data_IF_931856517719
#
_entry.id   IF_931856517719
#
_cell.length_a   1.000
_cell.length_b   1.000
_cell.length_c   1.000
_cell.angle_alpha   90.00
_cell.angle_beta   90.00
_cell.angle_gamma   90.00
#
_symmetry.space_group_name_H-M   'P 1'
#
loop_
_entity.id
_entity.type
_entity.pdbx_description
1 polymer ?
#
# COMPACT_ATOMS: atom_id res chain seq x y z
N UNK A 1 -26.25 81.95 10.30
CA UNK A 1 -25.85 80.96 9.29
C UNK A 1 -25.15 79.65 10.34
N UNK A 2 -25.30 78.79 10.78
CA UNK A 2 -24.80 77.71 11.31
C UNK A 2 -25.82 76.37 11.10
N UNK A 3 -25.49 75.82 9.60
CA UNK A 3 -25.83 74.19 9.44
C UNK A 3 -24.42 73.71 8.70
N UNK A 4 -23.99 72.59 9.45
CA UNK A 4 -23.19 71.71 8.46
C UNK A 4 -22.34 71.13 8.84
N UNK A 5 -22.09 70.54 10.43
CA UNK A 5 -20.96 69.57 11.01
C UNK A 5 -21.84 68.48 11.64
N UNK A 6 -22.70 67.85 11.01
CA UNK A 6 -23.18 66.50 11.70
C UNK A 6 -23.32 64.94 10.79
N UNK A 7 -22.88 65.64 9.69
CA UNK A 7 -22.91 64.17 8.16
C UNK A 7 -21.42 63.46 8.16
N UNK A 8 -20.76 63.87 9.29
CA UNK A 8 -19.40 62.59 8.67
C UNK A 8 -18.94 61.37 9.66
N UNK A 9 -19.80 61.53 10.24
CA UNK A 9 -19.82 60.61 11.84
C UNK A 9 -20.73 58.95 11.56
N UNK A 10 -21.29 58.94 10.20
CA UNK A 10 -21.88 57.50 9.97
C UNK A 10 -21.50 56.58 8.82
N UNK A 11 -20.22 56.44 8.37
CA UNK A 11 -19.70 55.95 7.38
C UNK A 11 -18.51 55.28 8.06
N UNK A 12 -17.92 55.42 9.11
CA UNK A 12 -16.82 54.43 9.54
C UNK A 12 -16.56 53.18 10.29
N UNK A 13 -17.79 52.40 10.27
CA UNK A 13 -18.62 51.83 10.76
C UNK A 13 -18.47 50.15 9.82
N UNK A 14 -18.57 50.04 8.86
CA UNK A 14 -18.87 49.16 7.86
C UNK A 14 -17.42 48.24 6.97
N UNK A 15 -16.63 48.27 7.77
CA UNK A 15 -15.16 48.04 7.31
C UNK A 15 -14.12 47.10 8.52
N UNK A 16 -14.84 46.42 8.63
CA UNK A 16 -13.55 44.71 8.85
C UNK A 16 -14.15 43.93 9.31
N UNK A 17 -15.45 43.51 9.16
CA UNK A 17 -15.66 41.64 8.96
C UNK A 17 -15.09 41.19 7.66
N UNK A 18 -13.84 41.45 7.48
CA UNK A 18 -12.90 40.63 6.23
C UNK A 18 -12.76 38.89 7.16
N UNK A 19 -13.43 38.39 7.41
CA UNK A 19 -13.58 37.22 7.82
C UNK A 19 -11.97 36.87 7.18
N UNK A 20 -11.15 36.50 8.44
CA UNK A 20 -9.68 36.03 8.10
C UNK A 20 -10.30 34.08 7.94
N UNK A 21 -10.12 34.20 6.32
CA UNK A 21 -10.33 32.79 6.32
C UNK A 21 -9.05 32.30 6.48
N UNK A 22 -9.44 31.78 7.89
CA UNK A 22 -8.22 30.12 8.20
C UNK A 22 -7.90 29.48 7.18
N UNK A 23 -6.13 29.81 6.88
CA UNK A 23 -5.05 29.20 6.30
C UNK A 23 -5.89 27.37 6.46
N UNK A 24 -5.80 26.85 5.32
CA UNK A 24 -6.60 25.35 5.00
C UNK A 24 -5.30 24.47 5.68
N UNK A 25 -5.54 23.95 6.50
CA UNK A 25 -4.74 22.71 7.35
C UNK A 25 -4.66 21.57 6.37
N UNK A 26 -2.77 21.80 5.88
CA UNK A 26 -2.46 21.18 4.76
C UNK A 26 -2.13 19.78 5.45
N UNK A 27 -2.50 18.64 4.75
CA UNK A 27 -2.69 17.28 4.89
C UNK A 27 -1.46 16.38 3.27
N UNK A 28 0.08 16.45 3.95
CA UNK A 28 1.20 15.91 2.38
C UNK A 28 0.65 14.55 2.71
N UNK A 29 0.24 14.00 2.32
CA UNK A 29 -0.02 12.43 1.57
C UNK A 29 0.58 12.02 0.28
N UNK A 30 1.89 11.18 0.63
CA UNK A 30 3.13 10.71 0.06
C UNK A 30 2.86 9.20 -0.19
N UNK A 31 2.88 8.79 -1.31
CA UNK A 31 3.22 7.54 -1.56
C UNK A 31 4.31 7.12 -2.79
N UNK A 32 4.52 5.93 -3.04
CA UNK A 32 5.41 5.44 -3.70
C UNK A 32 5.22 4.88 -5.17
N UNK A 33 3.63 4.88 -5.56
CA UNK A 33 3.09 3.96 -6.79
C UNK A 33 3.01 5.36 -7.81
N UNK A 34 2.41 5.08 -9.01
CA UNK A 34 1.84 5.76 -10.02
C UNK A 34 0.54 5.73 -9.38
N UNK A 35 -0.18 7.47 -9.74
CA UNK A 35 -1.71 7.92 -9.65
C UNK A 35 -2.49 6.88 -10.01
N UNK A 36 -2.60 5.93 -11.10
CA UNK A 36 -3.28 5.29 -11.98
C UNK A 36 -3.73 4.13 -10.98
N UNK A 37 -2.50 3.62 -10.39
CA UNK A 37 -2.71 2.59 -9.48
C UNK A 37 -4.06 2.56 -8.80
N UNK A 38 -4.72 1.08 -8.00
CA UNK A 38 -5.71 1.71 -6.87
C UNK A 38 -5.39 2.58 -5.82
N UNK A 39 -4.30 2.66 -5.09
CA UNK A 39 -3.90 3.16 -4.00
C UNK A 39 -3.48 4.48 -4.91
N UNK A 40 -3.27 4.85 -5.65
CA UNK A 40 -3.17 6.09 -6.28
C UNK A 40 -4.73 6.99 -6.82
N UNK A 41 -5.29 6.54 -6.93
CA UNK A 41 -6.91 6.73 -7.02
C UNK A 41 -7.28 6.71 -5.98
N UNK A 42 -6.89 5.76 -5.48
CA UNK A 42 -7.63 5.93 -3.36
C UNK A 42 -7.16 7.32 -2.84
N UNK A 43 -6.11 7.34 -3.18
CA UNK A 43 -5.43 8.70 -2.63
C UNK A 43 -6.20 10.08 -2.75
N UNK A 44 -6.53 10.63 -4.25
CA UNK A 44 -6.92 11.10 -4.96
C UNK A 44 -8.55 11.68 -4.06
N UNK A 45 -9.03 10.10 -4.42
CA UNK A 45 -10.86 9.99 -3.41
C UNK A 45 -10.37 10.36 -2.40
N UNK A 46 -9.57 10.01 -1.58
CA UNK A 46 -9.25 10.58 -0.11
C UNK A 46 -9.25 12.42 -0.02
N UNK A 47 -8.63 13.04 -1.22
CA UNK A 47 -8.22 14.54 -1.07
C UNK A 47 -9.57 15.05 -1.51
N UNK A 48 -10.14 14.76 -2.21
CA UNK A 48 -11.67 15.23 -2.85
C UNK A 48 -12.77 15.29 -1.78
N UNK A 49 -12.52 14.01 -0.97
CA UNK A 49 -13.82 13.85 -0.13
C UNK A 49 -13.56 14.75 1.32
N UNK A 50 -11.66 14.70 1.65
CA UNK A 50 -11.59 15.47 2.74
C UNK A 50 -11.93 16.88 2.46
N UNK A 51 -11.36 17.42 1.39
CA UNK A 51 -11.95 18.37 0.91
C UNK A 51 -13.34 19.12 1.40
N UNK A 52 -14.74 18.30 0.52
CA UNK A 52 -15.59 18.26 0.21
C UNK A 52 -16.47 18.17 2.03
N UNK A 53 -16.23 17.39 2.36
CA UNK A 53 -16.76 17.19 3.97
C UNK A 53 -16.01 18.58 4.96
N UNK A 54 -15.07 18.74 4.91
CA UNK A 54 -14.15 19.76 6.00
C UNK A 54 -14.53 21.31 4.92
N UNK A 55 -15.45 21.35 3.83
CA UNK A 55 -16.02 22.53 3.56
C UNK A 55 -14.40 23.70 3.56
N UNK A 56 -13.72 22.85 2.72
CA UNK A 56 -12.24 23.11 2.55
C UNK A 56 -11.46 23.74 3.38
N UNK A 57 -11.84 23.57 4.97
CA UNK A 57 -10.79 23.68 6.07
C UNK A 57 -9.63 22.52 5.82
N UNK A 58 -9.44 21.44 5.43
CA UNK A 58 -8.28 21.00 4.78
C UNK A 58 -8.61 20.45 3.54
N UNK A 59 -7.16 20.61 3.18
CA UNK A 59 -6.22 20.40 1.34
C UNK A 59 -5.31 19.47 1.99
N UNK A 60 -5.85 17.84 1.18
CA UNK A 60 -4.55 17.07 1.01
C UNK A 60 -3.88 17.28 -0.15
N UNK A 61 -2.58 17.20 -0.35
CA UNK A 61 -1.45 17.25 -1.30
C UNK A 61 -1.30 16.22 -1.29
N UNK A 62 -1.50 15.44 -2.87
CA UNK A 62 -1.16 14.01 -2.81
C UNK A 62 0.27 14.36 -3.46
N UNK A 63 1.25 13.26 -3.28
CA UNK A 63 2.53 13.16 -3.59
C UNK A 63 2.52 11.96 -4.39
N UNK A 64 2.23 10.96 -5.71
CA UNK A 64 2.41 9.82 -6.12
C UNK A 64 3.99 9.81 -6.70
N UNK A 65 4.18 8.23 -7.08
CA UNK A 65 5.67 7.78 -7.81
C UNK A 65 6.93 8.30 -6.78
N UNK A 66 6.54 8.65 -5.72
CA UNK A 66 7.98 8.53 -4.71
C UNK A 66 8.36 10.14 -5.36
N UNK A 67 7.84 10.85 -5.16
CA UNK A 67 8.29 12.31 -6.03
C UNK A 67 8.35 13.21 -5.07
N UNK A 68 7.63 13.12 -3.67
CA UNK A 68 8.27 13.36 -2.32
C UNK A 68 9.26 12.62 -1.22
N UNK A 69 9.27 11.43 -1.11
CA UNK A 69 9.97 10.46 -0.82
C UNK A 69 9.66 9.14 -0.81
N UNK A 70 11.18 8.57 -1.07
CA UNK A 70 11.12 6.66 -1.44
C UNK A 70 10.83 5.79 -0.13
N UNK A 71 10.53 4.82 -0.98
CA UNK A 71 10.44 3.96 0.31
C UNK A 71 11.19 3.54 1.87
N UNK A 72 12.55 3.96 1.78
CA UNK A 72 13.01 3.84 2.80
C UNK A 72 12.83 5.15 3.48
N UNK A 73 12.89 6.30 3.12
CA UNK A 73 12.53 7.67 4.12
C UNK A 73 11.21 7.86 4.01
N UNK A 74 10.62 7.16 3.71
CA UNK A 74 8.84 7.89 3.89
C UNK A 74 8.74 7.63 5.39
N UNK A 75 8.48 6.50 6.10
CA UNK A 75 8.54 6.30 7.23
C UNK A 75 8.87 7.30 8.30
N UNK A 76 10.33 7.59 8.25
CA UNK A 76 11.09 8.54 9.14
C UNK A 76 10.58 9.69 8.97
N UNK A 77 10.36 10.04 7.59
CA UNK A 77 9.35 11.74 7.38
C UNK A 77 7.92 11.46 8.11
N UNK A 78 7.53 10.75 7.93
CA UNK A 78 5.97 10.28 8.70
C UNK A 78 6.53 11.14 10.22
N UNK A 79 7.12 10.39 10.86
CA UNK A 79 7.66 10.28 11.97
C UNK A 79 7.86 11.12 12.62
N UNK A 80 8.85 11.84 11.96
CA UNK A 80 9.37 13.35 12.25
C UNK A 80 8.18 14.81 12.20
N UNK A 81 7.07 14.30 11.07
CA UNK A 81 6.18 15.19 10.58
C UNK A 81 6.45 15.83 9.74
N UNK A 82 7.41 15.60 8.63
CA UNK A 82 7.61 16.46 7.47
C UNK A 82 6.82 16.23 6.50
N UNK A 83 5.73 14.97 6.40
CA UNK A 83 4.68 14.40 5.83
C UNK A 83 3.54 13.77 6.77
N UNK A 84 2.19 14.18 6.82
CA UNK A 84 1.40 13.83 7.43
C UNK A 84 0.68 12.69 6.98
N UNK A 85 0.57 11.88 5.81
CA UNK A 85 0.11 10.88 5.69
C UNK A 85 0.79 10.20 4.65
N UNK A 86 1.15 8.80 4.52
CA UNK A 86 1.20 7.46 4.28
C UNK A 86 0.54 6.66 3.70
N UNK A 87 0.69 6.01 2.72
CA UNK A 87 0.11 4.19 2.16
C UNK A 87 1.20 3.18 1.85
N UNK A 88 2.22 3.26 3.13
CA UNK A 88 3.42 1.99 2.66
C UNK A 88 2.72 0.54 2.86
N UNK A 89 3.40 -0.26 2.19
CA UNK A 89 3.07 -1.73 1.68
C UNK A 89 2.98 -2.14 3.06
N UNK A 90 2.24 -3.11 3.92
CA UNK A 90 2.73 -4.14 4.89
C UNK A 90 3.61 -4.75 5.36
N UNK A 91 4.96 -5.18 3.85
CA UNK A 91 5.79 -5.52 3.99
C UNK A 91 6.85 -4.03 4.98
N UNK A 92 6.83 -2.84 5.23
CA UNK A 92 7.57 -2.07 5.44
C UNK A 92 7.31 -2.19 6.85
N UNK A 93 6.48 -2.13 7.80
CA UNK A 93 6.55 -1.98 9.00
C UNK A 93 7.24 -3.27 9.93
N UNK A 94 7.61 -4.41 9.50
CA UNK A 94 8.60 -5.38 10.17
C UNK A 94 10.03 -4.46 10.18
N UNK A 95 10.86 -3.68 8.87
CA UNK A 95 11.88 -3.19 9.54
C UNK A 95 11.60 -2.03 10.56
N UNK A 96 10.44 -1.18 10.90
CA UNK A 96 9.70 -0.31 11.57
C UNK A 96 9.90 -0.55 13.18
N UNK A 97 9.83 -2.38 13.19
CA UNK A 97 9.82 -3.32 14.61
C UNK A 97 9.03 -3.74 14.51
N UNK A 98 7.74 -3.43 14.61
CA UNK A 98 6.36 -3.81 14.02
C UNK A 98 6.41 -5.33 13.16
N UNK A 99 6.94 -6.57 13.70
CA UNK A 99 7.56 -7.47 12.64
C UNK A 99 5.62 -8.26 12.53
N UNK A 100 4.99 -8.46 13.11
CA UNK A 100 3.15 -9.04 13.13
C UNK A 100 2.89 -9.16 11.72
N UNK A 101 3.25 -7.97 11.17
CA UNK A 101 2.67 -7.19 9.72
C UNK A 101 3.68 -8.45 9.05
N UNK A 102 4.34 -8.47 9.11
CA UNK A 102 4.98 -9.66 7.62
C UNK A 102 4.03 -10.98 7.35
N UNK A 103 2.88 -11.41 8.47
CA UNK A 103 2.26 -12.33 8.26
C UNK A 103 1.35 -11.85 6.93
N UNK A 104 0.93 -10.62 6.17
CA UNK A 104 0.59 -10.82 5.17
C UNK A 104 1.21 -10.79 4.12
N UNK A 105 2.78 -11.63 3.90
CA UNK A 105 4.03 -11.38 3.33
C UNK A 105 3.80 -12.94 3.32
N UNK A 106 3.04 -14.07 4.15
CA UNK A 106 3.32 -15.26 3.83
C UNK A 106 2.80 -15.71 2.95
N UNK A 107 3.65 -16.82 2.20
CA UNK A 107 3.01 -16.82 1.12
C UNK A 107 1.71 -18.15 1.03
N UNK A 108 0.57 -17.87 0.09
CA UNK A 108 -0.72 -18.16 -0.42
C UNK A 108 -1.54 -18.50 0.75
N UNK A 109 -1.64 -17.63 1.92
CA UNK A 109 -2.42 -17.20 3.27
C UNK A 109 -3.38 -16.45 2.83
N UNK A 110 -3.60 -16.14 1.93
CA UNK A 110 -5.27 -15.49 1.26
C UNK A 110 -5.91 -16.42 -0.15
N UNK A 111 -6.69 -16.77 0.03
CA UNK A 111 -7.33 -17.49 -1.20
C UNK A 111 -8.00 -16.41 -1.96
N UNK A 112 -8.05 -15.39 -1.30
CA UNK A 112 -8.94 -14.86 -2.26
C UNK A 112 -8.94 -13.07 -1.65
N UNK A 113 -9.71 -11.63 -1.99
CA UNK A 113 -9.99 -11.01 -1.34
C UNK A 113 -11.27 -10.65 0.18
N UNK A 114 -12.20 -12.25 0.16
CA UNK A 114 -12.98 -11.92 1.38
C UNK A 114 -12.64 -12.62 2.50
N UNK A 115 -11.22 -13.25 2.23
CA UNK A 115 -10.28 -13.91 3.34
C UNK A 115 -9.52 -13.18 4.24
N UNK A 116 -8.93 -12.33 3.10
CA UNK A 116 -8.20 -11.26 3.30
C UNK A 116 -8.78 -10.27 4.12
N UNK A 117 -10.06 -10.16 3.89
CA UNK A 117 -10.87 -8.62 4.39
C UNK A 117 -10.96 -9.28 5.88
N UNK A 118 -11.92 -10.73 5.81
CA UNK A 118 -12.28 -10.95 7.21
C UNK A 118 -11.01 -10.84 8.64
N UNK A 119 -9.56 -10.72 8.09
CA UNK A 119 -8.50 -10.12 8.82
C UNK A 119 -8.15 -8.74 9.40
N UNK A 120 -7.92 -7.99 7.80
CA UNK A 120 -8.23 -6.39 7.97
C UNK A 120 -8.98 -5.54 8.64
N UNK A 121 -10.10 -6.04 8.43
CA UNK A 121 -11.64 -5.58 9.05
C UNK A 121 -11.80 -6.55 10.35
N UNK A 122 -10.85 -7.17 10.92
CA UNK A 122 -11.27 -8.05 11.94
C UNK A 122 -10.30 -7.90 13.18
N UNK A 123 -10.45 -8.40 14.28
CA UNK A 123 -9.76 -8.19 15.51
C UNK A 123 -7.56 -8.36 15.16
N UNK A 124 -7.42 -9.44 14.16
CA UNK A 124 -6.20 -9.05 14.06
C UNK A 124 -5.77 -7.85 13.38
N UNK A 125 -5.97 -7.35 12.54
CA UNK A 125 -5.95 -5.76 11.79
C UNK A 125 -6.17 -4.56 12.49
N UNK A 126 -7.29 -4.90 13.43
CA UNK A 126 -7.10 -3.73 14.13
C UNK A 126 -5.99 -3.56 15.42
N UNK A 127 -5.52 -4.75 15.95
CA UNK A 127 -4.77 -4.89 17.05
C UNK A 127 -3.32 -4.91 15.75
N UNK A 128 -3.37 -4.58 14.69
CA UNK A 128 -2.03 -5.00 14.32
C UNK A 128 -1.68 -3.33 13.70
N UNK A 129 -2.55 -2.41 14.01
CA UNK A 129 -2.70 -1.07 13.57
C UNK A 129 -2.18 -0.31 14.90
N UNK A 130 -2.94 -0.45 16.01
CA UNK A 130 -2.82 -0.12 17.46
C UNK A 130 -1.40 -0.75 17.86
N UNK A 131 -0.87 -1.74 17.33
CA UNK A 131 0.55 -1.82 17.47
C UNK A 131 1.55 -0.44 16.87
N UNK A 132 0.89 0.37 16.07
CA UNK A 132 1.86 1.38 15.41
C UNK A 132 1.77 2.59 16.46
N UNK A 133 1.13 2.57 17.13
CA UNK A 133 0.73 3.83 18.62
C UNK A 133 1.85 4.18 19.20
N UNK A 134 2.51 3.21 19.67
CA UNK A 134 3.82 3.50 20.43
C UNK A 134 5.31 3.82 19.43
N UNK A 135 4.79 3.84 18.01
CA UNK A 135 5.66 4.68 17.47
C UNK A 135 5.73 5.92 16.76
N UNK A 136 4.39 6.60 17.55
CA UNK A 136 4.23 7.84 16.69
C UNK A 136 3.33 7.98 15.48
N UNK A 137 2.98 7.03 15.47
CA UNK A 137 2.05 6.40 13.97
C UNK A 137 0.56 6.15 14.07
N UNK A 138 -0.61 6.62 13.87
CA UNK A 138 -1.77 5.76 13.93
C UNK A 138 -2.07 5.20 12.40
N UNK A 139 -3.11 4.17 12.74
CA UNK A 139 -3.42 3.49 11.51
C UNK A 139 -4.78 4.12 11.08
N UNK A 140 -5.29 4.16 10.14
CA UNK A 140 -6.33 4.53 9.65
C UNK A 140 -7.35 3.37 9.22
N UNK A 141 -6.66 2.59 8.07
CA UNK A 141 -7.44 1.38 7.11
C UNK A 141 -6.54 0.69 6.78
N UNK A 142 -7.00 -0.08 5.74
CA UNK A 142 -6.13 -1.19 5.18
C UNK A 142 -7.05 -0.85 3.38
N UNK A 143 -5.90 -0.29 2.97
CA UNK A 143 -6.14 -0.96 1.29
C UNK A 143 -5.69 -1.41 0.60
N UNK A 144 -6.45 -2.46 -0.38
CA UNK A 144 -6.25 -3.37 -1.16
C UNK A 144 -5.06 -3.07 -2.05
N UNK A 145 -4.18 -3.74 -2.93
CA UNK A 145 -3.78 -3.75 -4.00
C UNK A 145 -4.15 -5.02 -4.62
N UNK A 146 -3.50 -6.28 -4.64
CA UNK A 146 -3.66 -7.51 -5.21
C UNK A 146 -2.97 -8.47 -4.74
N UNK A 147 -2.94 -9.58 -5.64
CA UNK A 147 -2.37 -10.57 -5.81
C UNK A 147 -1.02 -11.11 -6.26
N UNK A 148 0.29 -10.84 -6.32
CA UNK A 148 1.52 -11.06 -6.55
C UNK A 148 1.50 -12.29 -7.70
N UNK A 149 2.18 -11.83 -8.40
CA UNK A 149 2.64 -12.66 -9.31
C UNK A 149 4.18 -12.45 -9.95
N UNK A 150 5.01 -13.53 -10.24
CA UNK A 150 6.24 -13.42 -10.77
C UNK A 150 6.20 -12.77 -12.32
N UNK A 151 7.69 -11.95 -12.21
CA UNK A 151 7.86 -11.72 -13.69
C UNK A 151 9.00 -11.76 -13.88
N UNK A 152 9.69 -12.04 -15.16
CA UNK A 152 11.43 -12.36 -15.14
C UNK A 152 11.75 -12.39 -16.59
N UNK A 153 12.81 -12.40 -16.93
CA UNK A 153 13.59 -12.05 -18.70
C UNK A 153 13.62 -13.99 -18.99
N UNK A 154 13.19 -14.59 -18.44
CA UNK A 154 13.23 -16.52 -18.76
C UNK A 154 11.52 -16.74 -18.02
N UNK A 155 11.14 -17.68 -18.67
CA UNK A 155 9.78 -18.46 -18.60
C UNK A 155 10.19 -18.49 -16.86
N UNK A 156 8.93 -18.54 -16.14
CA UNK A 156 8.95 -19.41 -14.72
C UNK A 156 7.54 -20.25 -14.32
N UNK A 157 7.45 -21.48 -14.80
CA UNK A 157 6.76 -22.47 -14.52
C UNK A 157 6.80 -23.26 -13.53
N UNK A 158 7.82 -23.15 -12.82
CA UNK A 158 7.98 -23.99 -11.61
C UNK A 158 9.00 -23.50 -10.44
N UNK A 159 8.74 -24.01 -9.53
CA UNK A 159 9.84 -23.03 -8.16
C UNK A 159 11.42 -23.57 -8.78
N UNK A 160 11.62 -25.05 -9.62
CA UNK A 160 13.19 -24.82 -10.11
C UNK A 160 13.47 -23.62 -11.35
N UNK A 161 12.44 -23.18 -11.95
CA UNK A 161 13.19 -21.78 -13.18
C UNK A 161 13.44 -21.05 -12.13
N UNK A 162 13.20 -20.59 -10.54
CA UNK A 162 13.52 -19.50 -9.99
C UNK A 162 15.21 -19.78 -9.51
N UNK A 163 15.62 -20.53 -9.31
CA UNK A 163 16.92 -21.18 -8.94
C UNK A 163 17.86 -20.05 -9.20
N UNK A 164 18.46 -19.57 -8.69
CA UNK A 164 20.03 -18.83 -8.88
C UNK A 164 19.02 -17.30 -9.70
N UNK A 165 18.01 -16.98 -9.77
CA UNK A 165 17.81 -15.69 -10.14
C UNK A 165 17.58 -14.70 -8.88
N UNK A 166 18.26 -13.46 -9.53
CA UNK A 166 18.07 -12.21 -8.35
C UNK A 166 16.50 -11.71 -8.79
N UNK A 167 15.57 -11.90 -7.35
CA UNK A 167 14.41 -11.56 -7.77
C UNK A 167 14.27 -10.35 -6.55
N UNK A 168 14.17 -9.34 -7.15
CA UNK A 168 13.91 -8.13 -6.65
C UNK A 168 12.52 -7.88 -5.51
N UNK A 169 12.67 -7.55 -4.37
CA UNK A 169 11.68 -7.87 -2.87
C UNK A 169 11.34 -6.94 -2.51
N UNK A 170 10.03 -6.70 -1.66
CA UNK A 170 10.31 -5.52 -0.55
C UNK A 170 10.88 -5.79 0.88
N UNK A 171 10.88 -4.76 1.37
CA UNK A 171 12.00 -4.74 3.18
C UNK A 171 10.88 -5.63 3.82
N UNK A 172 10.52 -7.17 3.91
CA UNK A 172 10.40 -8.21 4.71
C UNK A 172 11.26 -9.39 4.98
N UNK A 173 11.13 -9.94 5.94
CA UNK A 173 11.82 -11.20 6.34
C UNK A 173 11.38 -12.33 5.84
N UNK A 174 10.44 -12.44 5.73
CA UNK A 174 9.19 -13.26 5.12
C UNK A 174 9.72 -13.43 3.93
N UNK A 175 9.31 -12.22 3.48
CA UNK A 175 9.63 -12.01 1.56
C UNK A 175 11.07 -12.76 1.09
N UNK A 176 12.15 -12.42 1.93
CA UNK A 176 13.68 -13.06 1.78
C UNK A 176 13.14 -14.24 1.69
N UNK A 177 13.04 -15.15 3.46
CA UNK A 177 12.99 -16.49 3.17
C UNK A 177 12.29 -16.83 1.99
N UNK A 178 10.81 -16.57 1.37
CA UNK A 178 10.13 -17.11 0.62
C UNK A 178 10.59 -16.98 -0.54
N UNK A 179 11.71 -16.03 -1.82
CA UNK A 179 12.67 -16.16 -2.08
C UNK A 179 13.82 -17.60 -1.89
N UNK A 180 14.18 -17.42 -0.83
CA UNK A 180 15.16 -18.38 -0.40
C UNK A 180 14.36 -19.92 -0.49
N UNK A 181 13.44 -20.28 -0.08
CA UNK A 181 13.03 -21.57 -0.38
C UNK A 181 12.61 -22.43 -2.08
N UNK A 182 12.64 -21.23 -2.94
CA UNK A 182 12.30 -21.56 -3.94
C UNK A 182 13.83 -21.30 -4.46
N UNK A 183 15.09 -21.33 -3.85
CA UNK A 183 16.53 -20.94 -4.69
C UNK A 183 16.78 -19.62 -5.20
N UNK A 184 16.02 -18.57 -4.92
CA UNK A 184 16.28 -17.49 -5.27
C UNK A 184 17.14 -16.48 -4.66
N UNK A 185 17.66 -15.29 -5.58
CA UNK A 185 18.44 -14.44 -4.35
C UNK A 185 17.66 -13.48 -4.49
N UNK A 186 16.98 -13.31 -3.42
CA UNK A 186 16.55 -11.73 -3.24
C UNK A 186 17.21 -10.52 -2.63
N UNK A 187 16.73 -9.55 -3.77
CA UNK A 187 16.85 -8.40 -3.85
C UNK A 187 16.45 -7.36 -3.09
N UNK A 188 16.61 -6.52 -2.07
CA UNK A 188 15.89 -5.79 -1.26
C UNK A 188 16.28 -4.45 -1.92
N UNK A 189 14.84 -3.55 -2.32
CA UNK A 189 15.33 -2.71 -3.72
C UNK A 189 14.06 -1.46 -3.40
N UNK A 190 14.16 -0.23 -3.22
CA UNK A 190 13.31 0.83 -3.30
C UNK A 190 11.77 1.02 -4.68
N UNK A 191 10.69 0.58 -4.97
CA UNK A 191 10.03 0.59 -5.65
C UNK A 191 10.49 1.62 -7.15
N UNK A 192 11.05 2.89 -6.49
CA UNK A 192 11.30 3.69 -7.86
C UNK A 192 12.67 3.55 -8.80
N UNK A 193 13.09 2.46 -7.93
CA UNK A 193 14.49 1.86 -8.45
C UNK A 193 14.18 0.71 -9.21
N UNK A 194 13.23 -0.36 -9.58
CA UNK A 194 12.91 -1.39 -10.01
C UNK A 194 13.41 -0.89 -11.21
N UNK A 195 12.46 -0.39 -12.05
CA UNK A 195 11.88 -0.38 -13.49
C UNK A 195 13.61 -0.78 -13.93
N UNK A 196 14.31 0.42 -13.64
CA UNK A 196 15.95 0.56 -13.95
C UNK A 196 16.76 -0.87 -13.61
N UNK A 197 16.15 -1.29 -12.75
CA UNK A 197 17.46 -2.40 -12.31
C UNK A 197 16.66 -4.00 -12.94
N UNK A 198 15.45 -4.00 -13.33
CA UNK A 198 15.34 -4.94 -14.33
C UNK A 198 15.85 -4.30 -15.40
N UNK A 199 15.85 -3.42 -16.45
CA UNK A 199 16.26 -3.06 -17.47
C UNK A 199 17.64 -3.49 -17.76
N UNK A 200 18.86 -3.08 -16.68
CA UNK A 200 19.80 -3.17 -16.98
C UNK A 200 20.31 -4.31 -16.10
N UNK A 201 19.21 -5.31 -15.99
CA UNK A 201 19.69 -6.80 -15.71
C UNK A 201 20.16 -7.18 -14.47
N UNK A 202 20.15 -5.78 -13.25
CA UNK A 202 20.52 -6.05 -11.93
C UNK A 202 20.39 -6.81 -10.93
N UNK A 203 19.14 -7.05 -11.31
CA UNK A 203 17.58 -8.13 -11.37
C UNK A 203 17.23 -9.10 -12.31
N UNK A 204 16.69 -10.22 -12.01
CA UNK A 204 16.48 -10.80 -13.12
C UNK A 204 15.42 -10.74 -13.11
N UNK A 205 13.79 -10.60 -12.04
CA UNK A 205 12.64 -10.57 -12.03
C UNK A 205 12.32 -9.76 -10.12
N UNK A 206 10.91 -9.63 -10.45
CA UNK A 206 10.68 -8.93 -9.37
C UNK A 206 9.20 -10.38 -9.15
N UNK A 207 8.29 -9.47 -8.02
CA UNK A 207 7.30 -10.09 -7.63
C UNK A 207 6.33 -8.93 -7.39
N UNK A 208 5.12 -8.42 -8.26
CA UNK A 208 4.12 -7.63 -7.85
C UNK A 208 2.56 -7.91 -8.31
N UNK A 209 1.48 -6.94 -7.65
CA UNK A 209 0.34 -7.01 -8.47
C UNK A 209 0.48 -6.63 -9.95
N UNK A 210 -0.61 -7.38 -10.80
CA UNK A 210 -0.56 -6.79 -12.17
C UNK A 210 -0.80 -5.13 -12.25
N UNK A 211 -1.55 -4.38 -11.59
CA UNK A 211 -1.93 -3.05 -11.67
C UNK A 211 -0.44 -2.45 -11.44
N UNK A 212 0.50 -2.72 -10.18
CA UNK A 212 1.88 -2.29 -10.17
C UNK A 212 2.98 -2.80 -11.71
N UNK A 213 2.66 -3.92 -12.11
CA UNK A 213 3.70 -3.98 -13.18
C UNK A 213 3.64 -3.35 -14.47
N UNK A 214 2.48 -2.89 -14.91
CA UNK A 214 1.55 -2.45 -16.03
C UNK A 214 1.80 -0.72 -15.47
N UNK A 215 1.66 -0.03 -14.36
CA UNK A 215 1.66 1.17 -14.54
C UNK A 215 2.91 1.92 -14.27
N UNK A 216 3.51 0.88 -13.91
CA UNK A 216 5.13 0.86 -13.67
C UNK A 216 5.93 0.36 -14.62
N UNK A 217 5.49 0.29 -16.10
CA UNK A 217 5.79 0.26 -17.24
C UNK A 217 6.90 -1.08 -17.07
N UNK A 218 7.11 -2.08 -16.11
CA UNK A 218 7.62 -3.07 -16.10
C UNK A 218 7.40 -4.15 -17.20
N UNK A 219 6.46 -4.41 -17.67
CA UNK A 219 5.73 -5.40 -18.80
C UNK A 219 6.97 -5.15 -20.20
N UNK A 220 7.20 -3.60 -20.02
CA UNK A 220 8.26 -3.04 -21.26
C UNK A 220 9.94 -3.97 -20.89
N UNK A 221 9.92 -3.89 -19.85
CA UNK A 221 11.18 -4.45 -19.30
C UNK A 221 11.64 -6.21 -18.85
N UNK A 222 10.41 -6.77 -19.08
CA UNK A 222 9.75 -8.13 -18.23
C UNK A 222 9.09 -8.77 -19.69
N UNK A 223 9.96 -10.22 -20.02
CA UNK A 223 9.58 -10.93 -20.61
C UNK A 223 8.47 -11.67 -20.74
N UNK A 224 8.14 -12.27 -20.00
CA UNK A 224 7.58 -13.38 -19.04
C UNK A 224 6.70 -13.18 -18.03
N UNK A 225 5.44 -13.32 -17.68
CA UNK A 225 4.84 -13.14 -16.53
C UNK A 225 4.34 -14.43 -16.02
N UNK A 226 3.85 -14.62 -14.72
CA UNK A 226 3.68 -15.64 -14.89
C UNK A 226 2.50 -15.88 -13.52
N UNK A 227 1.33 -16.26 -13.68
CA UNK A 227 0.02 -15.76 -12.88
C UNK A 227 -0.07 -16.54 -11.55
N UNK A 228 0.88 -16.57 -10.79
CA UNK A 228 0.97 -17.60 -9.48
C UNK A 228 0.22 -17.10 -7.94
N UNK A 229 -0.30 -16.09 -7.98
CA UNK A 229 -1.16 -15.47 -6.96
C UNK A 229 -0.55 -16.16 -6.02
N UNK A 230 0.87 -16.06 -5.71
CA UNK A 230 1.77 -16.97 -4.16
C UNK A 230 1.55 -15.69 -3.20
N UNK A 231 1.32 -14.60 -3.34
CA UNK A 231 1.51 -13.61 -2.38
C UNK A 231 0.19 -12.45 -1.93
N UNK A 232 0.04 -11.30 -1.49
CA UNK A 232 -0.84 -10.35 -1.30
C UNK A 232 0.11 -8.86 -0.90
N UNK A 233 -0.33 -8.34 -2.11
CA UNK A 233 0.18 -6.74 -1.67
C UNK A 233 -0.88 -6.18 -1.22
N UNK A 234 -1.10 -5.33 -0.11
CA UNK A 234 -1.85 -4.32 0.83
C UNK A 234 -1.07 -2.95 1.10
N UNK A 235 -1.88 -2.42 1.68
CA UNK A 235 -1.11 -1.07 2.44
C UNK A 235 -2.56 -0.78 3.71
N UNK A 236 -1.41 0.05 4.20
CA UNK A 236 -1.90 0.59 5.63
C UNK A 236 -1.91 1.50 5.54
N UNK A 237 -2.91 2.63 5.25
CA UNK A 237 -2.87 4.00 5.51
C UNK A 237 -2.40 4.36 6.92
N UNK A 238 -1.90 5.46 7.06
CA UNK A 238 -1.09 5.72 7.84
C UNK A 238 -0.71 7.53 8.15
N UNK A 239 -0.89 7.48 9.67
CA UNK A 239 -0.74 9.11 9.68
C UNK A 239 0.19 9.91 11.11
N UNK A 240 0.71 10.51 10.89
CA UNK A 240 1.54 11.29 11.82
C UNK A 240 0.76 11.17 13.19
N UNK A 241 0.78 10.68 14.88
CA UNK A 241 -0.12 10.53 15.16
C UNK A 241 -0.07 12.19 16.15
N UNK A 242 0.90 12.39 16.58
CA UNK A 242 0.73 13.54 17.20
C UNK A 242 -0.01 14.57 16.13
N UNK A 243 0.06 14.96 14.88
CA UNK A 243 -0.67 15.70 14.12
C UNK A 243 -2.11 15.55 14.01
N UNK A 244 -2.71 14.00 13.98
CA UNK A 244 -3.88 13.96 14.07
C UNK A 244 -4.48 13.93 15.00
N UNK A 245 -4.07 13.56 16.57
CA UNK A 245 -4.86 13.98 17.87
C UNK A 245 -4.73 15.46 18.09
N UNK A 246 -4.26 16.87 17.03
CA UNK A 246 -4.01 17.92 17.46
C UNK A 246 -4.76 18.48 16.33
N UNK A 247 -5.37 17.82 15.43
CA UNK A 247 -6.54 18.43 14.81
C UNK A 247 -8.25 18.63 15.54
N UNK A 248 -9.04 19.71 15.36
CA UNK A 248 -10.00 19.47 15.90
C UNK A 248 -11.05 18.36 15.52
N UNK A 249 -12.12 18.11 16.59
CA UNK A 249 -12.43 17.26 16.72
C UNK A 249 -13.48 16.98 15.90
N UNK A 250 -14.26 17.64 15.33
CA UNK A 250 -14.83 17.71 13.86
C UNK A 250 -14.68 17.34 12.57
N UNK A 251 -12.66 18.29 12.79
CA UNK A 251 -12.17 17.70 11.71
C UNK A 251 -12.08 16.69 11.19
N UNK A 252 -11.71 16.26 12.42
CA UNK A 252 -10.96 14.98 12.75
C UNK A 252 -11.93 13.88 12.48
N UNK A 253 -13.32 13.73 12.79
CA UNK A 253 -14.34 12.84 12.37
C UNK A 253 -14.94 12.88 10.94
N UNK A 254 -14.97 14.49 10.25
CA UNK A 254 -14.94 14.40 8.77
C UNK A 254 -14.09 13.81 7.91
N UNK A 255 -12.34 13.66 8.92
CA UNK A 255 -11.60 12.57 7.81
C UNK A 255 -11.57 11.22 8.22
N UNK A 256 -12.09 10.74 8.99
CA UNK A 256 -12.37 9.57 9.44
C UNK A 256 -13.31 9.30 8.73
N UNK A 257 -14.66 9.65 8.27
CA UNK A 257 -15.57 9.45 7.22
C UNK A 257 -15.32 9.89 6.03
N UNK A 258 -14.39 10.50 5.02
CA UNK A 258 -13.51 10.83 3.70
C UNK A 258 -12.94 9.17 3.83
N UNK A 259 -12.32 8.94 4.75
CA UNK A 259 -11.42 7.65 5.05
C UNK A 259 -12.35 6.06 4.66
N UNK A 260 -13.39 6.22 5.17
CA UNK A 260 -14.24 5.41 5.20
C UNK A 260 -14.95 4.84 3.68
N UNK A 261 -14.90 6.67 3.05
CA UNK A 261 -15.25 6.35 1.50
C UNK A 261 -14.07 5.71 0.73
N UNK A 262 -13.07 6.82 0.64
CA UNK A 262 -11.96 6.40 0.01
C UNK A 262 -11.40 4.80 -0.13
N UNK A 263 -11.49 3.98 1.27
CA UNK A 263 -11.60 2.76 2.14
C UNK A 263 -12.22 1.41 1.09
N UNK A 264 -13.29 2.26 0.73
CA UNK A 264 -14.50 1.71 -0.11
C UNK A 264 -14.28 1.43 -1.16
N UNK A 265 -14.06 2.58 -1.90
CA UNK A 265 -13.47 2.88 -3.09
C UNK A 265 -12.58 1.79 -3.98
N UNK A 266 -11.35 2.17 -2.81
CA UNK A 266 -9.98 1.57 -3.03
C UNK A 266 -9.97 0.22 -3.03
N UNK A 267 -11.06 -0.80 -2.23
CA UNK A 267 -11.33 -2.30 -2.10
C UNK A 267 -12.25 -2.64 -3.01
N UNK A 268 -12.73 -1.53 -4.03
CA UNK A 268 -13.78 -2.05 -5.02
C UNK A 268 -12.98 -1.67 -5.98
N UNK A 269 -12.13 -1.20 -6.54
CA UNK A 269 -11.52 -1.08 -7.52
C UNK A 269 -9.98 -2.02 -7.70
N UNK A 270 -9.88 -2.57 -6.71
CA UNK A 270 -8.59 -3.03 -6.61
C UNK A 270 -7.96 -4.05 -7.65
N UNK A 271 -9.39 -4.90 -7.22
CA UNK A 271 -9.38 -5.92 -8.78
C UNK A 271 -9.45 -5.92 -9.95
N UNK A 272 -10.47 -5.20 -10.17
CA UNK A 272 -10.73 -4.58 -11.52
C UNK A 272 -10.11 -4.00 -11.97
N UNK A 273 -8.87 -2.92 -11.44
CA UNK A 273 -7.63 -2.72 -12.01
C UNK A 273 -6.56 -3.40 -12.37
N UNK A 274 -6.55 -4.31 -11.21
CA UNK A 274 -5.30 -5.24 -11.92
C UNK A 274 -6.34 -6.55 -13.14
N UNK A 275 -7.26 -6.48 -13.06
CA UNK A 275 -7.74 -7.42 -14.35
C UNK A 275 -7.51 -6.49 -15.61
N UNK A 276 -8.16 -4.82 -15.38
CA UNK A 276 -7.79 -4.39 -17.01
C UNK A 276 -6.20 -4.04 -17.08
N UNK A 277 -5.37 -4.32 -16.06
CA UNK A 277 -3.95 -3.98 -16.23
C UNK A 277 -3.35 -5.33 -17.12
N UNK A 278 -3.91 -6.68 -16.59
CA UNK A 278 -3.24 -7.63 -17.13
C UNK A 278 -4.35 -7.54 -18.61
N UNK A 279 -5.24 -7.53 -18.83
CA UNK A 279 -5.37 -7.34 -20.42
C UNK A 279 -4.70 -6.13 -21.26
N UNK A 280 -4.34 -5.23 -20.63
CA UNK A 280 -3.30 -4.11 -21.40
C UNK A 280 -1.79 -4.89 -21.01
N UNK A 281 -1.35 -5.46 -20.68
CA UNK A 281 -0.12 -6.50 -20.59
C UNK A 281 -0.39 -7.12 -21.90
N UNK A 282 -1.27 -8.01 -21.86
CA UNK A 282 -1.90 -9.09 -22.72
C UNK A 282 -1.62 -8.38 -24.44
N UNK A 283 -2.45 -7.34 -24.58
CA UNK A 283 -2.88 -5.78 -25.65
C UNK A 283 -1.15 -5.71 -26.35
N UNK A 284 -0.55 -5.46 -25.38
CA UNK A 284 1.23 -4.66 -25.52
C UNK A 284 1.74 -5.87 -26.23
N UNK A 285 2.03 -6.96 -25.84
CA UNK A 285 2.58 -8.02 -26.98
C UNK A 285 4.18 -7.96 -26.43
N UNK A 286 4.74 -7.51 -25.50
CA UNK A 286 6.12 -7.02 -24.69
C UNK A 286 6.00 -8.15 -23.67
N UNK A 287 5.33 -8.85 -23.31
CA UNK A 287 5.37 -9.51 -21.92
C UNK A 287 4.76 -10.86 -22.25
N UNK A 288 4.88 -12.34 -22.06
CA UNK A 288 4.24 -13.55 -22.65
C UNK A 288 3.75 -13.73 -21.03
N UNK A 289 2.38 -13.70 -21.09
CA UNK A 289 1.57 -14.46 -19.83
C UNK A 289 1.04 -15.50 -20.15
N UNK A 290 1.70 -16.24 -19.22
CA UNK A 290 1.17 -17.18 -18.70
C UNK A 290 0.74 -17.80 -17.24
N UNK A 291 -0.29 -18.73 -17.21
CA UNK A 291 -1.10 -19.05 -16.29
C UNK A 291 -0.47 -21.24 -15.84
N UNK A 292 -0.31 -20.85 -14.42
CA UNK A 292 -0.05 -22.06 -14.09
C UNK A 292 -0.91 -22.64 -13.99
N UNK A 293 -0.76 -23.93 -14.43
CA UNK A 293 -1.70 -25.43 -14.12
C UNK A 293 -1.34 -25.48 -12.74
N UNK A 294 -2.86 -26.55 -12.29
CA UNK A 294 -2.84 -26.87 -10.87
C UNK A 294 -2.06 -27.65 -10.38
N UNK A 295 -1.07 -28.42 -11.30
CA UNK A 295 0.26 -29.16 -10.44
C UNK A 295 0.94 -28.01 -10.55
N UNK A 296 1.51 -27.23 -11.44
CA UNK A 296 2.56 -26.24 -10.91
C UNK A 296 2.33 -25.09 -10.11
N UNK A 297 0.85 -24.48 -10.38
CA UNK A 297 0.39 -23.78 -8.78
C UNK A 297 1.06 -24.50 -7.64
N UNK A 298 0.99 -25.97 -7.30
CA UNK A 298 1.09 -26.99 -6.40
C UNK A 298 2.14 -27.01 -5.51
N UNK A 299 2.82 -27.08 -6.89
CA UNK A 299 4.58 -27.47 -6.83
C UNK A 299 5.41 -25.87 -6.01
N UNK A 300 4.45 -24.90 -5.93
CA UNK A 300 4.89 -23.46 -5.69
C UNK A 300 4.72 -23.55 -4.33
N UNK A 301 2.99 -24.10 -4.30
CA UNK A 301 2.89 -23.74 -2.67
C UNK A 301 3.63 -24.71 -2.02
N UNK A 302 3.64 -26.06 -2.23
CA UNK A 302 4.76 -26.93 -2.01
C UNK A 302 6.24 -26.28 -1.31
N UNK A 303 6.40 -25.10 -1.96
CA UNK A 303 8.06 -25.37 -2.25
C UNK A 303 8.09 -23.75 -1.11
N UNK A 304 7.24 -23.38 -0.78
CA UNK A 304 7.24 -21.79 0.10
C UNK A 304 6.35 -22.28 1.39
N UNK A 305 5.66 -23.12 1.68
CA UNK A 305 4.79 -23.25 2.71
C UNK A 305 5.39 -23.45 4.11
N UNK A 306 6.77 -24.12 4.08
CA UNK A 306 7.53 -24.08 5.11
C UNK A 306 8.24 -22.62 5.76
N UNK A 307 7.68 -21.73 4.37
CA UNK A 307 8.04 -20.19 5.09
C UNK A 307 7.01 -20.12 6.52
N UNK A 308 6.04 -20.39 6.71
CA UNK A 308 5.24 -20.17 7.54
C UNK A 308 5.68 -20.71 9.11
N UNK A 309 5.90 -22.07 9.02
CA UNK A 309 7.05 -22.32 10.32
C UNK A 309 8.07 -21.86 10.47
N UNK A 310 9.03 -21.20 9.54
CA UNK A 310 10.47 -20.80 9.68
C UNK A 310 10.30 -19.41 10.55
N UNK A 311 9.02 -18.82 10.18
CA UNK A 311 8.89 -17.54 10.56
C UNK A 311 7.91 -17.20 11.62
N UNK A 312 7.46 -17.92 12.28
CA UNK A 312 6.59 -18.22 13.33
C UNK A 312 7.44 -17.25 14.51
N UNK A 313 8.99 -17.85 14.91
CA UNK A 313 9.57 -16.87 15.70
C UNK A 313 9.54 -15.18 15.64
N UNK A 314 9.49 -14.75 14.33
CA UNK A 314 9.25 -13.49 13.49
C UNK A 314 8.13 -12.75 14.00
N UNK A 315 7.18 -13.60 13.39
CA UNK A 315 5.56 -12.93 12.67
C UNK A 315 4.99 -13.14 14.48
N UNK A 316 5.32 -14.12 15.08
CA UNK A 316 4.30 -14.47 16.23
C UNK A 316 3.28 -15.60 15.53
N UNK A 317 3.57 -16.72 16.30
CA UNK A 317 2.60 -17.78 15.74
C UNK A 317 1.41 -17.86 16.24
N UNK A 318 0.97 -17.06 17.69
CA UNK A 318 -0.38 -16.56 17.71
C UNK A 318 -0.91 -15.83 16.96
N UNK A 319 -0.84 -14.90 16.01
CA UNK A 319 -0.88 -14.36 15.33
C UNK A 319 -0.82 -15.10 13.85
N UNK A 320 0.00 -15.98 13.15
CA UNK A 320 -0.23 -16.80 12.22
C UNK A 320 -1.69 -17.51 12.62
N UNK A 321 -1.51 -18.42 13.86
CA UNK A 321 -3.03 -18.28 14.23
C UNK A 321 -4.46 -18.60 14.25
N UNK A 322 -4.06 -17.13 14.22
CA UNK A 322 -4.94 -16.09 14.26
C UNK A 322 -5.61 -16.14 12.80
N UNK A 323 -4.49 -15.80 12.05
CA UNK A 323 -4.92 -15.61 10.57
C UNK A 323 -5.76 -16.92 10.02
N UNK A 324 -4.53 -17.84 10.29
CA UNK A 324 -5.43 -19.16 9.71
C UNK A 324 -6.63 -19.63 10.20
N UNK A 325 -7.30 -19.18 11.42
CA UNK A 325 -8.48 -19.51 11.91
C UNK A 325 -9.46 -18.25 10.86
N UNK A 326 -9.33 -16.93 10.72
CA UNK A 326 -10.11 -16.28 10.38
C UNK A 326 -10.23 -16.63 9.19
N UNK A 327 -9.31 -17.00 8.15
CA UNK A 327 -9.35 -17.30 6.71
C UNK A 327 -9.51 -18.72 6.23
N UNK A 328 -9.59 -19.53 7.36
CA UNK A 328 -9.74 -21.14 7.11
C UNK A 328 -8.33 -21.58 6.33
N UNK A 329 -7.57 -20.93 6.14
CA UNK A 329 -6.33 -21.28 5.89
C UNK A 329 -5.85 -22.78 6.96
N UNK A 330 -5.31 -23.71 5.82
CA UNK A 330 -4.74 -24.86 6.40
C UNK A 330 -3.24 -25.73 6.06
N UNK A 331 -2.36 -25.42 6.94
CA UNK A 331 -0.85 -25.28 6.26
C UNK A 331 -0.87 -26.76 5.99
N UNK A 332 -1.30 -27.92 6.28
CA UNK A 332 -1.29 -29.51 6.03
C UNK A 332 -2.39 -29.62 4.90
N UNK A 333 -3.00 -28.83 4.40
CA UNK A 333 -4.41 -28.83 3.31
C UNK A 333 -3.86 -28.27 1.87
N UNK A 334 -2.80 -29.61 1.57
CA UNK A 334 -2.27 -29.52 0.04
C UNK A 334 -3.42 -29.70 -0.72
#
# INVERSE_FOLDING_TARGET
MKVSKLLVALFAGALSLAAYAQQPIVIKFSHVVAADTPKGKAAEMFAKKAGELTKGKVKVEVYANSTLYKDKEEMEALQLGAVQMLAPSLAKFGPLGVKEFEVFDLPFIFSDYDALRKVTNGPVGQKLLAKLEPKGIRGLAYWDNGFKSFSANSPIRTPADLKGKKMRIQSSKVLEEQMRSVGSIPQVMAFSEVYQALQTGVVDGTENPISNLYTQKMHEVQKHLTLTDHGYLGYAVIVNKKFWDGLPADVRGQLDEAMVQATRYANQIAKVENDNSLEAVKKSGKTTVYVPTKEERLAFKKAMLPVHQKMEGRVGKEVIQAVYKDTGFKPDGL
#
